data_IF_990098063884
#
_entry.id   IF_990098063884
#
_cell.length_a   1.000
_cell.length_b   1.000
_cell.length_c   1.000
_cell.angle_alpha   90.00
_cell.angle_beta   90.00
_cell.angle_gamma   90.00
#
_symmetry.space_group_name_H-M   'P 1'
#
loop_
_entity.id
_entity.type
_entity.pdbx_description
1 polymer ?
#
# COMPACT_ATOMS: atom_id res chain seq x y z
N UNK A 1 -17.97 -11.23 -0.01
CA UNK A 1 -17.50 -11.87 -1.35
C UNK A 1 -16.41 -10.52 -2.20
N UNK A 2 -15.56 -11.52 -2.65
CA UNK A 2 -14.32 -10.17 -3.65
C UNK A 2 -15.26 -9.43 -4.40
N UNK A 3 -15.42 -8.09 -4.47
CA UNK A 3 -16.01 -7.03 -5.65
C UNK A 3 -14.90 -7.53 -6.58
N UNK A 4 -15.49 -7.82 -8.21
CA UNK A 4 -14.95 -9.04 -8.91
C UNK A 4 -14.14 -7.42 -10.02
N UNK A 5 -14.32 -6.29 -9.76
CA UNK A 5 -13.86 -4.62 -10.11
C UNK A 5 -12.41 -4.90 -9.78
N UNK A 6 -12.06 -5.59 -8.51
CA UNK A 6 -10.43 -5.65 -7.41
C UNK A 6 -9.85 -6.92 -7.85
N UNK A 7 -10.44 -8.03 -8.60
CA UNK A 7 -9.87 -9.24 -8.85
C UNK A 7 -8.42 -9.29 -9.30
N UNK A 8 -7.98 -7.67 -10.25
CA UNK A 8 -6.94 -8.53 -10.74
C UNK A 8 -5.50 -7.69 -9.25
N UNK A 9 -6.22 -7.39 -8.49
CA UNK A 9 -5.33 -6.63 -7.70
C UNK A 9 -5.13 -7.67 -6.07
N UNK A 10 -5.48 -8.70 -6.20
CA UNK A 10 -5.68 -9.81 -5.22
C UNK A 10 -4.60 -10.19 -4.68
N UNK A 11 -3.41 -10.10 -5.42
CA UNK A 11 -1.74 -10.03 -4.74
C UNK A 11 -1.48 -9.39 -3.54
N UNK A 12 -2.55 -8.12 -3.34
CA UNK A 12 -1.98 -6.98 -2.49
C UNK A 12 -3.11 -7.01 -1.43
N UNK A 13 -3.84 -8.35 -1.43
CA UNK A 13 -5.23 -7.83 -0.64
C UNK A 13 -4.96 -7.54 0.75
N UNK A 14 -4.06 -8.64 1.29
CA UNK A 14 -3.77 -8.26 2.31
C UNK A 14 -3.18 -7.21 3.20
N UNK A 15 -2.68 -5.88 2.30
CA UNK A 15 -2.09 -4.69 2.22
C UNK A 15 -3.66 -3.76 2.45
N UNK A 16 -4.45 -4.13 1.46
CA UNK A 16 -5.49 -3.13 1.24
C UNK A 16 -6.59 -3.73 2.26
N UNK A 17 -6.61 -4.96 2.99
CA UNK A 17 -7.52 -5.07 3.99
C UNK A 17 -7.21 -4.38 5.43
N UNK A 18 -5.64 -4.79 5.98
CA UNK A 18 -4.88 -3.98 7.14
C UNK A 18 -5.10 -2.53 6.83
N UNK A 19 -4.58 -1.93 5.45
CA UNK A 19 -5.17 -0.20 5.69
C UNK A 19 -6.68 0.40 5.72
N UNK A 20 -7.54 -0.58 5.43
CA UNK A 20 -8.64 -0.38 5.19
C UNK A 20 -9.36 -0.25 6.87
N UNK A 21 -8.71 -1.51 7.53
CA UNK A 21 -9.62 -1.63 9.04
C UNK A 21 -8.67 -0.95 9.51
N UNK A 22 -7.29 -0.33 9.21
CA UNK A 22 -6.75 0.55 9.92
C UNK A 22 -7.51 2.26 9.93
N UNK A 23 -7.80 2.35 8.98
CA UNK A 23 -9.00 4.26 8.85
C UNK A 23 -9.93 3.92 9.10
N UNK A 24 -10.89 2.66 9.27
CA UNK A 24 -11.91 2.63 10.58
C UNK A 24 -12.92 3.46 9.63
N UNK A 25 -13.23 4.16 10.58
CA UNK A 25 -14.34 5.38 10.64
C UNK A 25 -14.07 6.93 9.80
N UNK A 26 -12.32 6.25 9.53
CA UNK A 26 -12.44 7.66 8.91
C UNK A 26 -12.48 8.24 7.49
N UNK A 27 -13.15 7.15 6.73
CA UNK A 27 -13.13 7.08 5.23
C UNK A 27 -14.02 6.43 5.25
N UNK A 28 -14.77 6.68 3.76
CA UNK A 28 -16.15 5.72 3.21
C UNK A 28 -15.71 5.21 2.12
N UNK A 29 -15.94 3.99 1.82
CA UNK A 29 -16.12 3.39 0.73
C UNK A 29 -15.14 1.62 1.80
N UNK A 30 -15.51 1.15 0.71
CA UNK A 30 -15.02 -0.54 1.04
C UNK A 30 -13.84 -0.99 0.45
N UNK A 31 -13.14 -0.95 -0.76
CA UNK A 31 -11.74 -0.87 -1.00
C UNK A 31 -11.06 -0.09 -0.85
N UNK A 32 -9.54 -0.35 -0.79
CA UNK A 32 -8.57 0.91 -0.95
C UNK A 32 -8.40 1.17 -1.74
N UNK A 33 -9.07 1.18 -3.20
CA UNK A 33 -9.44 2.04 -4.45
C UNK A 33 -10.47 2.98 -4.30
N UNK A 34 -11.68 2.29 -3.19
CA UNK A 34 -12.87 3.37 -2.94
C UNK A 34 -13.12 4.64 -2.49
N UNK A 35 -11.59 3.99 -1.27
CA UNK A 35 -11.22 5.38 -0.33
C UNK A 35 -10.32 6.76 -0.67
N UNK A 36 -9.57 6.53 -1.79
CA UNK A 36 -8.46 6.93 -2.29
C UNK A 36 -9.28 8.65 -3.15
N UNK A 37 -9.22 9.69 -3.09
CA UNK A 37 -9.48 10.44 -4.06
C UNK A 37 -8.85 10.40 -5.91
N UNK A 38 -9.71 10.85 -6.84
CA UNK A 38 -9.33 10.68 -8.09
C UNK A 38 -8.33 11.45 -8.23
N UNK A 39 -7.82 12.23 -7.28
CA UNK A 39 -6.49 12.95 -7.61
C UNK A 39 -5.29 12.61 -6.67
N UNK A 40 -5.70 11.29 -5.94
CA UNK A 40 -4.77 11.36 -4.73
C UNK A 40 -2.92 11.31 -5.09
N UNK A 41 -2.05 11.69 -4.42
CA UNK A 41 -1.43 11.41 -4.40
C UNK A 41 -0.07 10.38 -3.53
N UNK A 42 0.86 10.02 -4.24
CA UNK A 42 1.11 8.51 -3.22
C UNK A 42 2.69 8.90 -3.74
N UNK A 43 3.04 9.42 -2.65
CA UNK A 43 4.81 9.53 -2.67
C UNK A 43 5.22 8.54 -1.88
N UNK A 44 6.32 8.17 -2.29
CA UNK A 44 7.70 7.44 -1.96
C UNK A 44 8.61 7.87 -1.90
N UNK A 45 8.81 7.67 -0.17
CA UNK A 45 9.84 8.22 -0.01
C UNK A 45 11.56 7.81 0.39
N UNK A 46 11.46 6.80 -0.23
CA UNK A 46 12.65 5.77 -0.42
C UNK A 46 12.80 5.48 -1.34
N UNK A 47 14.40 5.39 -1.92
CA UNK A 47 15.01 5.26 -2.97
C UNK A 47 14.75 3.12 -3.58
N UNK A 48 14.41 3.42 -4.32
CA UNK A 48 13.76 1.99 -5.54
C UNK A 48 14.40 2.41 -6.65
N UNK A 49 14.93 1.47 -7.53
CA UNK A 49 15.89 1.57 -8.97
C UNK A 49 14.39 1.44 -9.70
N UNK A 50 13.90 2.11 -10.78
CA UNK A 50 12.98 2.02 -11.33
C UNK A 50 11.44 1.93 -10.56
N UNK A 51 11.22 2.83 -9.58
CA UNK A 51 10.05 2.80 -9.41
C UNK A 51 9.92 4.57 -8.77
N UNK A 52 8.62 4.72 -9.30
CA UNK A 52 8.67 6.22 -9.16
C UNK A 52 7.99 6.86 -8.01
N UNK A 53 8.72 8.13 -7.74
CA UNK A 53 8.62 9.15 -6.73
C UNK A 53 7.44 9.69 -6.29
N UNK A 54 6.68 9.90 -7.25
CA UNK A 54 5.14 10.27 -7.53
C UNK A 54 4.33 9.47 -8.12
N UNK A 55 3.36 8.79 -7.81
CA UNK A 55 2.33 8.16 -8.63
C UNK A 55 0.95 9.39 -7.82
N UNK A 56 0.55 9.99 -9.49
CA UNK A 56 -0.51 10.65 -9.17
C UNK A 56 -2.08 10.09 -10.17
N UNK A 57 -3.28 10.54 -9.26
CA UNK A 57 -4.18 10.36 -9.23
C UNK A 57 -4.49 8.12 -9.27
N UNK A 58 -5.88 8.33 -9.16
CA UNK A 58 -6.20 6.85 -8.81
C UNK A 58 -5.71 6.02 -9.63
N UNK A 59 -6.32 6.13 -10.88
CA UNK A 59 -6.34 5.56 -12.22
C UNK A 59 -4.64 5.13 -12.68
N UNK A 60 -3.59 5.97 -12.28
CA UNK A 60 -1.99 5.74 -12.52
C UNK A 60 -1.87 4.45 -10.89
N UNK A 61 -2.50 5.07 -10.05
CA UNK A 61 -1.61 4.15 -8.37
C UNK A 61 -2.16 2.31 -9.06
N UNK A 62 -3.57 1.96 -9.60
CA UNK A 62 -4.22 0.95 -9.56
C UNK A 62 -3.00 0.13 -10.83
N UNK A 63 -3.17 1.17 -11.97
CA UNK A 63 -1.48 0.30 -12.70
C UNK A 63 -0.62 0.11 -12.01
N UNK A 64 0.26 0.95 -10.73
CA UNK A 64 1.68 0.41 -10.39
C UNK A 64 1.25 -0.68 -9.16
N UNK A 65 0.08 -0.98 -8.52
CA UNK A 65 -0.07 -1.93 -7.70
C UNK A 65 -0.51 -3.02 -8.55
N UNK A 66 -1.23 -3.02 -9.83
CA UNK A 66 -0.75 -4.34 -10.62
C UNK A 66 -0.22 -4.66 -11.16
N UNK A 67 0.67 -3.78 -11.81
CA UNK A 67 2.44 -4.10 -11.31
C UNK A 67 3.10 -4.63 -10.48
N UNK A 68 2.82 -4.15 -9.39
CA UNK A 68 3.74 -4.90 -8.07
C UNK A 68 3.20 -6.39 -8.02
N UNK A 69 1.55 -6.55 -7.96
CA UNK A 69 1.09 -8.27 -7.99
C UNK A 69 1.32 -9.18 -9.09
N UNK A 70 2.12 -8.67 -9.85
CA UNK A 70 3.35 -9.51 -11.27
C UNK A 70 4.15 -9.97 -10.76
N UNK A 71 4.72 -9.79 -9.82
CA UNK A 71 5.90 -9.65 -9.09
C UNK A 71 6.13 -10.28 -7.61
N UNK A 72 4.65 -9.64 -6.48
CA UNK A 72 4.89 -10.29 -5.58
C UNK A 72 3.50 -10.53 -4.90
N UNK A 73 3.08 -11.90 -4.70
CA UNK A 73 1.74 -12.10 -4.10
C UNK A 73 2.53 -12.25 -2.63
N UNK A 74 1.34 -11.10 -1.67
CA UNK A 74 1.51 -11.28 -0.26
C UNK A 74 0.43 -12.29 0.45
N UNK A 75 1.06 -12.49 1.25
CA UNK A 75 -0.13 -13.68 1.87
C UNK A 75 -1.25 -12.99 3.67
N UNK A 76 0.48 -12.17 3.95
CA UNK A 76 -0.28 -11.47 5.41
C UNK A 76 0.33 -10.49 5.27
N UNK A 77 -0.20 -9.24 6.13
CA UNK A 77 -0.05 -8.16 6.78
C UNK A 77 -0.35 -8.25 8.14
N UNK A 78 0.61 -7.71 8.93
CA UNK A 78 0.61 -7.94 10.14
C UNK A 78 1.33 -6.50 11.43
N UNK A 79 1.10 -6.34 12.30
CA UNK A 79 1.67 -5.26 13.47
C UNK A 79 1.62 -4.15 12.97
N UNK A 80 0.38 -3.78 13.17
CA UNK A 80 -0.36 -2.55 12.79
C UNK A 80 0.30 -1.71 14.09
N UNK A 81 0.14 -0.67 13.92
CA UNK A 81 0.22 0.12 15.26
C UNK A 81 -0.20 1.37 14.18
N UNK A 82 -1.33 1.89 14.70
CA UNK A 82 -1.59 3.56 14.44
C UNK A 82 -1.63 4.61 14.80
N UNK A 83 -1.34 5.70 14.52
CA UNK A 83 -1.32 6.79 15.23
C UNK A 83 -2.55 8.13 15.18
N UNK A 84 -2.95 8.78 15.42
CA UNK A 84 -4.06 9.56 15.02
C UNK A 84 -3.40 11.26 15.02
N UNK A 85 -2.99 11.84 13.93
CA UNK A 85 -2.74 13.00 14.22
C UNK A 85 -4.02 14.47 13.97
N UNK A 86 -3.39 15.50 13.83
CA UNK A 86 -4.47 16.64 13.49
C UNK A 86 -5.79 16.29 13.51
N UNK A 87 -6.07 16.29 14.58
CA UNK A 87 -8.06 15.71 14.94
C UNK A 87 -8.19 14.50 13.77
N UNK A 88 -7.88 13.62 13.46
CA UNK A 88 -8.18 12.44 12.60
C UNK A 88 -8.37 12.86 11.11
N UNK A 89 -7.66 14.20 10.59
CA UNK A 89 -6.99 14.46 9.47
C UNK A 89 -6.04 13.94 9.00
N UNK A 90 -4.92 12.72 9.60
CA UNK A 90 -3.58 12.39 9.17
C UNK A 90 -3.78 11.05 10.19
N UNK A 91 -3.30 10.11 9.43
CA UNK A 91 -2.97 9.10 10.32
C UNK A 91 -1.81 8.19 9.95
N UNK A 92 -1.11 7.94 10.69
CA UNK A 92 0.03 7.21 10.89
C UNK A 92 0.16 5.84 11.07
N UNK A 93 0.66 5.16 10.11
CA UNK A 93 0.37 3.43 10.32
C UNK A 93 2.02 2.92 10.30
N UNK A 94 2.29 1.81 10.93
CA UNK A 94 3.74 1.00 10.97
C UNK A 94 2.65 -0.39 10.96
N UNK A 95 3.62 -1.07 9.71
CA UNK A 95 3.30 -2.29 9.85
C UNK A 95 3.99 -3.07 9.04
N UNK A 96 3.65 -4.40 8.94
CA UNK A 96 4.88 -5.46 7.81
C UNK A 96 3.68 -5.89 7.01
N UNK A 97 4.22 -6.08 6.01
CA UNK A 97 3.81 -7.28 4.69
C UNK A 97 4.69 -8.41 4.56
N UNK A 98 4.24 -9.38 4.45
CA UNK A 98 4.85 -11.10 4.38
C UNK A 98 3.97 -11.59 3.02
N UNK A 99 5.04 -12.12 1.90
CA UNK A 99 5.01 -13.01 0.66
C UNK A 99 5.55 -13.57 -0.14
N UNK A 100 5.83 -13.98 -1.23
CA UNK A 100 6.55 -14.09 -2.27
C UNK A 100 6.62 -13.47 -3.42
N UNK A 101 8.12 -13.68 -3.88
CA UNK A 101 8.44 -13.15 -5.42
C UNK A 101 8.53 -14.28 -6.11
N UNK A 102 7.68 -13.96 -7.30
CA UNK A 102 6.51 -14.94 -8.21
C UNK A 102 7.91 -15.59 -8.95
N UNK A 103 9.21 -14.70 -9.24
CA UNK A 103 10.10 -15.33 -10.36
C UNK A 103 10.79 -16.24 -9.43
N UNK A 104 11.01 -16.41 -8.14
CA UNK A 104 12.20 -17.16 -7.35
C UNK A 104 11.83 -17.71 -6.82
N UNK A 105 10.50 -18.00 -6.34
CA UNK A 105 9.81 -18.18 -5.03
C UNK A 105 10.18 -17.98 -3.30
N UNK A 106 11.42 -16.55 -3.47
CA UNK A 106 12.30 -16.23 -2.66
C UNK A 106 10.70 -15.97 -1.48
N UNK A 107 10.95 -15.77 0.20
CA UNK A 107 9.89 -15.13 0.75
C UNK A 107 10.58 -13.65 0.97
N UNK A 108 9.40 -12.59 0.99
CA UNK A 108 9.48 -11.08 1.03
C UNK A 108 8.62 -10.78 2.39
N UNK A 109 9.95 -10.32 3.15
CA UNK A 109 9.46 -9.87 4.33
C UNK A 109 9.66 -7.69 4.46
N UNK A 110 8.56 -7.28 4.79
CA UNK A 110 9.25 -5.98 4.84
C UNK A 110 8.33 -5.14 5.68
N UNK A 111 8.86 -4.18 6.34
CA UNK A 111 8.67 -2.85 6.97
C UNK A 111 8.16 -1.57 6.67
N UNK A 112 7.22 -1.13 6.70
CA UNK A 112 6.34 -0.15 6.28
C UNK A 112 5.88 1.07 7.01
N UNK A 113 6.08 2.56 7.40
CA UNK A 113 5.45 2.87 7.72
C UNK A 113 4.93 4.51 6.83
N UNK A 114 3.66 4.74 6.78
CA UNK A 114 2.61 5.29 5.98
C UNK A 114 1.82 6.79 6.68
N UNK A 115 2.15 7.58 6.08
CA UNK A 115 1.91 8.98 6.27
C UNK A 115 0.54 8.94 5.45
N UNK A 116 -0.95 9.45 6.05
CA UNK A 116 -2.14 9.35 5.48
C UNK A 116 -2.67 10.48 6.12
N UNK A 117 -3.15 11.75 4.45
CA UNK A 117 -3.91 12.70 4.81
C UNK A 117 -5.14 12.48 4.02
N UNK A 118 -6.09 12.48 5.24
CA UNK A 118 -7.74 12.44 4.87
C UNK A 118 -8.47 13.83 4.76
N UNK A 119 -9.06 14.16 3.46
CA UNK A 119 -9.95 15.19 3.49
C UNK A 119 -11.37 14.39 2.80
N UNK A 120 -12.58 14.85 3.57
CA UNK A 120 -13.86 14.79 2.82
C UNK A 120 -14.02 13.07 3.19
N UNK A 121 -13.40 12.55 4.14
CA UNK A 121 -13.57 11.24 3.90
C UNK A 121 -12.94 10.15 3.32
N UNK A 122 -11.84 10.89 3.12
CA UNK A 122 -11.21 10.34 1.46
C UNK A 122 -9.70 10.28 1.91
N UNK A 123 -8.83 9.70 1.08
CA UNK A 123 -6.93 9.54 0.88
C UNK A 123 -6.81 10.73 0.17
N UNK A 124 -6.41 11.82 0.55
CA UNK A 124 -6.05 12.38 -0.51
C UNK A 124 -4.31 12.80 -0.84
N UNK A 125 -3.62 11.92 0.22
CA UNK A 125 -2.02 12.17 0.33
C UNK A 125 -1.86 10.80 0.80
N UNK A 126 -0.38 10.06 0.43
CA UNK A 126 0.08 9.32 1.18
C UNK A 126 1.55 9.50 0.41
N UNK A 127 2.15 9.12 1.89
CA UNK A 127 3.35 9.21 1.85
C UNK A 127 3.75 8.08 2.21
N UNK A 128 4.71 7.13 1.43
CA UNK A 128 5.05 6.37 1.76
C UNK A 128 6.53 5.83 2.51
N UNK A 129 7.22 5.16 3.29
CA UNK A 129 8.39 4.98 3.76
C UNK A 129 8.40 3.38 3.95
N UNK A 130 9.49 2.33 3.53
CA UNK A 130 9.62 1.36 3.39
C UNK A 130 11.01 0.78 3.61
N UNK A 131 11.54 -0.78 4.32
CA UNK A 131 13.21 -0.94 4.35
C UNK A 131 12.99 -1.26 2.55
N UNK A 132 13.84 -0.15 1.71
CA UNK A 132 13.75 -0.52 0.17
C UNK A 132 15.20 -1.11 0.04
N UNK A 133 16.08 -1.50 1.30
CA UNK A 133 16.84 -2.60 1.34
C UNK A 133 16.98 -3.79 1.29
N UNK A 134 15.92 -4.13 1.88
CA UNK A 134 15.09 -5.96 2.56
C UNK A 134 14.52 -6.07 0.86
N UNK A 135 13.69 -4.82 0.27
CA UNK A 135 13.13 -5.47 -0.83
C UNK A 135 14.23 -5.29 -2.28
N UNK A 136 14.90 -4.81 -2.03
CA UNK A 136 15.72 -4.48 -3.29
C UNK A 136 16.79 -5.78 -3.30
N UNK A 137 17.28 -6.41 -2.18
CA UNK A 137 17.64 -7.51 -1.70
C UNK A 137 17.23 -8.95 -2.33
N UNK A 138 15.79 -8.97 -1.70
CA UNK A 138 15.08 -10.39 -2.67
C UNK A 138 14.85 -10.29 -4.11
N UNK A 139 14.52 -9.14 -4.73
CA UNK A 139 13.85 -8.70 -5.34
C UNK A 139 15.26 -8.97 -6.70
N UNK A 140 16.37 -8.67 -6.20
CA UNK A 140 17.49 -8.93 -7.13
C UNK A 140 18.14 -9.97 -6.98
N UNK A 141 17.93 -10.64 -6.26
CA UNK A 141 18.48 -12.10 -5.87
C UNK A 141 18.38 -12.98 -6.89
N UNK A 142 19.70 -13.58 -7.22
CA UNK A 142 19.34 -14.75 -8.19
C UNK A 142 19.19 -16.23 -7.70
#
# INVERSE_FOLDING_TARGET
MLNPKYAPYEASRPYFELVRGALGDLVDGEHFFDIVTDDVIYEVLYDFPGWPRIIQGRAELMVKFRGYGDNIELQSADKLISHKADNGRVLVIEYEVHGTVLATGRKYNNRFCSIIQIEDRKISHWRDYMDSLAAWNVLTAR
#
